data_IF_931445591076
#
_entry.id   IF_931445591076
#
_cell.length_a   1.000
_cell.length_b   1.000
_cell.length_c   1.000
_cell.angle_alpha   90.00
_cell.angle_beta   90.00
_cell.angle_gamma   90.00
#
_symmetry.space_group_name_H-M   'P 1'
#
loop_
_entity.id
_entity.type
_entity.pdbx_description
1 polymer ?
#
# COMPACT_ATOMS: atom_id res chain seq x y z
N UNK A 1 -5.20 5.74 -7.17
CA UNK A 1 -4.92 5.47 -6.04
C UNK A 1 -6.53 5.09 -5.57
N UNK A 2 -7.71 6.06 -5.37
CA UNK A 2 -9.43 5.52 -4.97
C UNK A 2 -9.33 4.46 -5.31
N UNK A 3 -8.70 3.81 -6.65
CA UNK A 3 -9.68 2.36 -6.77
C UNK A 3 -9.06 1.05 -5.98
N UNK A 4 -7.80 1.66 -5.59
CA UNK A 4 -6.84 0.98 -4.69
C UNK A 4 -7.79 0.84 -3.36
N UNK A 5 -7.76 1.59 -3.15
CA UNK A 5 -9.07 1.98 -1.77
C UNK A 5 -10.48 0.87 -1.71
N UNK A 6 -11.31 1.18 -3.19
CA UNK A 6 -12.31 0.58 -3.07
C UNK A 6 -12.31 -0.85 -3.93
N UNK A 7 -11.31 -1.36 -4.76
CA UNK A 7 -11.30 -2.63 -4.76
C UNK A 7 -10.68 -3.64 -4.19
N UNK A 8 -9.32 -2.82 -3.19
CA UNK A 8 -8.32 -3.36 -2.77
C UNK A 8 -8.77 -3.99 -1.37
N UNK A 9 -9.43 -2.62 -0.55
CA UNK A 9 -9.07 -2.19 1.15
C UNK A 9 -11.01 -2.25 1.11
N UNK A 10 -11.94 -1.94 0.16
CA UNK A 10 -13.31 -2.30 0.22
C UNK A 10 -13.49 -1.16 1.46
N UNK A 11 -12.98 -0.11 1.59
CA UNK A 11 -12.91 1.02 2.43
C UNK A 11 -14.24 1.93 1.90
N UNK A 12 -15.05 2.34 2.79
CA UNK A 12 -16.52 3.01 2.42
C UNK A 12 -16.26 4.48 1.57
N UNK A 13 -17.11 4.84 1.50
CA UNK A 13 -17.64 6.02 0.23
C UNK A 13 -16.34 7.07 0.91
N UNK A 14 -16.56 7.56 2.17
CA UNK A 14 -16.22 8.69 3.01
C UNK A 14 -14.68 8.56 2.57
N UNK A 15 -13.89 7.26 2.74
CA UNK A 15 -12.37 6.89 2.67
C UNK A 15 -12.25 6.56 1.09
N UNK A 16 -13.10 6.84 0.13
CA UNK A 16 -12.81 6.75 -1.14
C UNK A 16 -13.13 8.00 -1.42
N UNK A 17 -13.81 9.35 -1.37
CA UNK A 17 -13.82 10.85 -1.19
C UNK A 17 -13.01 11.33 -0.52
N UNK A 18 -12.58 10.97 0.06
CA UNK A 18 -11.19 11.37 0.96
C UNK A 18 -9.69 10.74 0.09
N UNK A 19 -9.45 9.51 -0.42
CA UNK A 19 -8.65 9.27 -1.80
C UNK A 19 -8.74 10.12 -2.52
N UNK A 20 -9.79 10.89 -3.25
CA UNK A 20 -9.70 11.26 -4.39
C UNK A 20 -8.67 13.05 -4.17
N UNK A 21 -9.50 13.25 -2.82
CA UNK A 21 -8.78 14.76 -2.76
C UNK A 21 -7.95 14.30 -1.72
N UNK A 22 -6.56 13.59 -1.66
CA UNK A 22 -6.16 13.77 -0.82
C UNK A 22 -4.68 14.63 -0.40
N UNK A 23 -4.36 15.34 -2.01
CA UNK A 23 -3.39 16.17 -2.27
C UNK A 23 -3.99 17.44 -2.29
N UNK A 24 -5.56 17.58 -2.19
CA UNK A 24 -6.20 18.91 -2.77
C UNK A 24 -5.57 20.09 -1.68
N UNK A 25 -5.32 19.65 -0.43
CA UNK A 25 -4.90 20.91 0.49
C UNK A 25 -3.27 21.26 0.41
N UNK A 26 -2.86 20.37 -0.10
CA UNK A 26 -1.33 20.38 -0.65
C UNK A 26 -1.21 21.18 -1.65
N UNK A 27 -1.55 20.78 -2.73
CA UNK A 27 -1.16 21.39 -4.13
C UNK A 27 -2.23 22.35 -4.36
N UNK A 28 -3.46 22.85 -4.08
CA UNK A 28 -4.11 24.15 -4.09
C UNK A 28 -4.62 25.06 -2.75
N UNK A 29 -5.01 26.15 -2.99
CA UNK A 29 -5.69 27.11 -2.00
C UNK A 29 -6.76 26.67 -1.17
N UNK A 30 -6.87 25.41 -1.36
CA UNK A 30 -8.23 24.94 -0.55
C UNK A 30 -8.31 24.73 0.73
N UNK A 31 -9.26 24.92 1.49
CA UNK A 31 -8.96 24.91 2.72
C UNK A 31 -9.80 23.46 3.28
N UNK A 32 -9.38 23.45 4.59
CA UNK A 32 -10.04 22.36 5.52
C UNK A 32 -11.95 22.55 5.23
N UNK A 33 -11.99 24.04 5.72
CA UNK A 33 -13.51 24.44 5.04
C UNK A 33 -14.40 23.89 4.05
N UNK A 34 -13.29 24.23 2.84
CA UNK A 34 -13.80 24.17 1.74
C UNK A 34 -14.36 22.21 1.41
N UNK A 35 -13.67 21.85 1.56
CA UNK A 35 -13.60 20.01 1.56
C UNK A 35 -14.68 19.95 2.16
N UNK A 36 -14.91 20.30 4.04
CA UNK A 36 -15.85 20.39 4.28
C UNK A 36 -17.26 20.78 4.28
N UNK A 37 -17.52 21.28 3.32
CA UNK A 37 -18.48 22.34 3.09
C UNK A 37 -18.80 21.17 0.81
N UNK A 38 -18.30 20.82 0.56
CA UNK A 38 -18.45 20.04 -0.98
C UNK A 38 -18.73 18.80 -0.30
N UNK A 39 -18.09 17.77 0.68
CA UNK A 39 -18.45 16.56 0.97
C UNK A 39 -18.85 16.40 2.95
N UNK A 40 -18.02 16.00 3.51
CA UNK A 40 -18.60 16.25 4.70
C UNK A 40 -17.13 16.70 5.73
N UNK A 41 -17.33 16.84 7.28
CA UNK A 41 -16.63 17.03 7.91
C UNK A 41 -15.74 15.74 8.18
N UNK A 42 -16.33 14.44 7.83
CA UNK A 42 -15.61 13.24 8.07
C UNK A 42 -14.42 13.12 6.70
N UNK A 43 -14.76 13.38 5.31
CA UNK A 43 -13.98 13.63 4.53
C UNK A 43 -13.11 14.43 4.64
N UNK A 44 -12.80 15.90 5.31
CA UNK A 44 -12.20 16.87 5.47
C UNK A 44 -11.03 16.58 6.64
N UNK A 45 -11.42 15.79 7.42
CA UNK A 45 -10.64 15.24 8.63
C UNK A 45 -10.18 14.31 8.37
N UNK A 46 -10.13 13.22 7.40
CA UNK A 46 -9.46 12.56 6.29
C UNK A 46 -8.09 12.91 5.53
N UNK A 47 -8.65 14.00 4.66
CA UNK A 47 -8.13 14.42 3.79
C UNK A 47 -6.67 15.23 4.32
N UNK A 48 -7.57 16.20 5.89
CA UNK A 48 -6.54 16.87 6.72
C UNK A 48 -5.08 15.94 7.53
N UNK A 49 -5.47 14.83 7.68
CA UNK A 49 -5.13 13.71 8.39
C UNK A 49 -3.92 13.19 6.99
N UNK A 50 -4.39 12.65 6.06
CA UNK A 50 -3.52 12.49 5.18
C UNK A 50 -2.40 13.22 4.86
N UNK A 51 -2.62 14.97 4.86
CA UNK A 51 -1.98 15.82 4.19
C UNK A 51 -1.26 16.21 5.60
N UNK A 52 -1.28 16.17 7.04
CA UNK A 52 -0.11 16.33 7.90
C UNK A 52 0.29 14.92 8.26
N UNK A 53 0.61 13.76 7.25
CA UNK A 53 1.35 12.67 7.43
C UNK A 53 2.72 13.48 6.48
N UNK A 54 2.69 13.89 5.74
CA UNK A 54 3.51 14.44 4.68
C UNK A 54 4.11 16.08 4.71
N UNK A 55 3.99 16.64 5.10
CA UNK A 55 4.14 18.28 5.65
C UNK A 55 5.63 18.68 6.62
N UNK A 56 6.33 17.77 6.68
CA UNK A 56 7.74 17.85 7.61
C UNK A 56 8.98 17.64 6.91
N UNK A 57 9.53 18.80 7.62
CA UNK A 57 11.03 19.41 7.29
C UNK A 57 11.55 18.61 8.12
N UNK A 58 12.99 18.19 8.02
CA UNK A 58 13.88 17.60 9.21
C UNK A 58 15.31 17.72 8.89
N UNK A 59 16.44 18.14 9.69
CA UNK A 59 17.16 17.87 10.52
C UNK A 59 18.51 16.75 9.69
N UNK A 60 17.71 15.46 10.29
CA UNK A 60 18.23 14.40 9.56
C UNK A 60 17.57 13.36 9.19
N UNK A 61 18.34 12.28 8.18
CA UNK A 61 17.20 10.96 8.27
C UNK A 61 16.91 10.01 9.19
N UNK A 62 17.34 10.17 10.33
CA UNK A 62 17.36 9.01 11.41
C UNK A 62 16.17 9.62 11.90
N UNK A 63 16.47 11.20 12.54
CA UNK A 63 15.04 12.14 13.08
C UNK A 63 13.37 12.04 12.18
N UNK A 64 13.95 11.71 10.67
CA UNK A 64 12.90 12.15 9.63
C UNK A 64 11.94 10.48 10.01
N UNK A 65 12.71 9.39 10.30
CA UNK A 65 12.09 7.69 10.08
C UNK A 65 11.65 7.70 11.32
N UNK A 66 12.21 8.32 12.25
CA UNK A 66 11.35 8.39 13.84
C UNK A 66 10.02 8.92 14.18
N UNK A 67 10.24 10.30 13.59
CA UNK A 67 9.06 10.94 13.45
C UNK A 67 7.85 10.98 13.02
N UNK A 68 8.00 10.15 11.29
CA UNK A 68 7.43 9.68 10.59
C UNK A 68 6.62 8.56 11.25
N UNK A 69 7.35 7.63 11.66
CA UNK A 69 6.69 6.46 12.52
C UNK A 69 6.04 7.15 13.67
N UNK A 70 5.88 8.07 14.70
CA UNK A 70 5.38 8.55 15.60
C UNK A 70 4.45 9.16 14.89
N UNK A 71 4.10 9.76 13.92
CA UNK A 71 3.18 10.85 13.33
C UNK A 71 1.79 9.95 12.72
N UNK A 72 2.27 8.68 12.03
CA UNK A 72 1.73 7.60 11.52
C UNK A 72 0.95 6.65 12.79
N UNK A 73 1.43 6.63 13.92
CA UNK A 73 1.00 5.99 15.24
C UNK A 73 -0.16 7.09 15.62
N UNK A 74 0.48 8.24 15.52
CA UNK A 74 -0.73 9.50 16.52
C UNK A 74 -1.91 9.75 15.08
N UNK A 75 -1.75 9.44 13.92
CA UNK A 75 -3.01 9.51 12.94
C UNK A 75 -3.92 8.66 13.33
N UNK A 76 -3.17 7.22 13.37
CA UNK A 76 -4.05 5.62 13.16
C UNK A 76 -4.80 6.14 14.57
N UNK A 77 -4.26 6.74 15.64
CA UNK A 77 -5.32 6.66 16.93
C UNK A 77 -6.44 7.43 17.00
N UNK A 78 -6.43 8.18 15.74
CA UNK A 78 -7.60 9.43 15.35
C UNK A 78 -8.55 8.20 14.39
N UNK A 79 -7.97 7.96 13.40
CA UNK A 79 -8.81 7.52 12.68
C UNK A 79 -8.11 6.60 11.38
N UNK A 80 -8.00 4.84 11.89
CA UNK A 80 -7.08 4.31 10.80
C UNK A 80 -7.34 4.53 9.56
N UNK A 81 -8.10 4.76 8.91
CA UNK A 81 -8.89 4.87 7.64
C UNK A 81 -7.64 5.98 6.74
N UNK A 82 -7.14 6.57 7.69
CA UNK A 82 -6.00 7.62 7.19
C UNK A 82 -4.87 7.30 6.93
N UNK A 83 -3.95 6.37 7.50
CA UNK A 83 -2.48 5.09 7.23
C UNK A 83 -3.57 4.17 6.33
N UNK A 84 -4.57 4.06 6.16
CA UNK A 84 -4.34 2.73 4.96
C UNK A 84 -4.67 3.64 3.62
N UNK A 85 -5.54 4.95 3.51
CA UNK A 85 -5.14 5.54 2.66
C UNK A 85 -3.94 6.41 1.64
N UNK A 86 -3.48 6.45 3.32
CA UNK A 86 -1.88 6.50 2.60
C UNK A 86 -0.85 5.75 1.94
N UNK A 87 -1.08 4.35 2.79
CA UNK A 87 -0.76 3.11 2.34
C UNK A 87 -1.24 2.86 0.60
N UNK A 88 -2.16 3.13 0.65
CA UNK A 88 -2.90 3.06 -0.87
C UNK A 88 -2.45 4.06 -1.94
N UNK A 89 -1.78 5.24 -1.81
CA UNK A 89 -1.07 6.18 -1.97
C UNK A 89 0.30 5.61 -2.62
N UNK A 90 0.66 5.55 -1.30
CA UNK A 90 2.44 4.63 -1.75
C UNK A 90 1.95 3.71 -2.51
N UNK A 91 1.06 2.96 -2.40
CA UNK A 91 1.12 1.91 -3.43
C UNK A 91 1.16 2.24 -4.47
N UNK A 92 0.45 2.91 -4.99
CA UNK A 92 0.41 3.88 -6.45
C UNK A 92 1.28 4.21 -7.10
N UNK A 93 1.90 5.17 -6.00
CA UNK A 93 2.88 5.61 -6.32
C UNK A 93 4.18 4.78 -6.77
N UNK A 94 4.27 3.60 -5.94
CA UNK A 94 5.14 2.50 -6.31
C UNK A 94 5.38 1.67 -7.51
N UNK A 95 4.08 1.33 -8.24
CA UNK A 95 3.37 1.06 -9.36
C UNK A 95 3.93 2.25 -10.62
N UNK A 96 3.59 3.30 -10.70
CA UNK A 96 4.03 4.52 -11.43
C UNK A 96 5.86 5.05 -11.37
N UNK A 97 6.27 4.25 -10.45
CA UNK A 97 7.91 4.92 -9.98
C UNK A 97 8.32 4.80 -11.30
N UNK A 98 8.41 4.04 -12.15
CA UNK A 98 9.51 3.70 -13.72
C UNK A 98 9.45 5.62 -14.39
N UNK A 99 8.33 6.54 -14.13
CA UNK A 99 8.23 7.65 -14.83
C UNK A 99 9.12 8.89 -13.75
N UNK A 100 9.72 7.90 -12.73
CA UNK A 100 10.87 9.20 -11.24
C UNK A 100 11.93 9.29 -11.99
N UNK A 101 12.79 9.76 -11.65
CA UNK A 101 14.30 9.95 -11.35
C UNK A 101 15.36 8.92 -10.52
N UNK A 102 15.90 8.26 -11.66
CA UNK A 102 16.51 7.19 -10.70
C UNK A 102 17.03 7.82 -8.92
N UNK A 103 17.30 8.91 -8.73
CA UNK A 103 17.63 9.07 -7.23
C UNK A 103 16.52 9.08 -6.55
N UNK A 104 14.88 9.69 -7.06
CA UNK A 104 13.63 9.77 -6.52
C UNK A 104 13.29 8.24 -6.18
N UNK A 105 13.06 6.95 -7.17
CA UNK A 105 13.06 5.82 -7.55
C UNK A 105 13.87 4.93 -6.21
N UNK A 106 15.31 5.01 -5.97
CA UNK A 106 16.19 4.69 -4.98
C UNK A 106 15.55 5.64 -3.21
N UNK A 107 15.10 6.73 -3.15
CA UNK A 107 14.99 7.20 -1.94
C UNK A 107 13.59 6.97 -1.44
N UNK A 108 12.49 6.94 -2.72
CA UNK A 108 11.17 6.56 -2.54
C UNK A 108 10.92 4.81 -2.09
N UNK A 109 12.05 3.92 -2.55
CA UNK A 109 11.73 2.48 -2.42
C UNK A 109 12.36 2.22 -1.18
N UNK A 110 13.39 2.96 -0.93
CA UNK A 110 14.36 2.57 0.34
C UNK A 110 13.12 3.28 1.84
N UNK A 111 12.32 4.01 1.57
CA UNK A 111 11.49 4.94 2.61
C UNK A 111 10.05 3.82 2.67
N UNK A 112 9.89 3.50 1.23
CA UNK A 112 9.03 1.98 1.48
C UNK A 112 8.81 1.02 2.16
N UNK A 113 10.59 0.48 2.16
CA UNK A 113 11.15 -0.38 2.54
C UNK A 113 11.07 -0.66 4.40
N UNK A 114 11.72 0.82 4.28
CA UNK A 114 11.70 0.81 6.14
C UNK A 114 10.42 1.21 6.73
N UNK A 115 9.56 2.13 6.30
CA UNK A 115 8.17 2.57 6.75
C UNK A 115 7.14 2.10 6.38
N UNK A 116 6.43 2.22 5.43
CA UNK A 116 5.39 1.60 4.62
C UNK A 116 5.06 0.12 4.75
N UNK A 117 6.13 -0.91 4.05
CA UNK A 117 5.66 -2.25 4.19
C UNK A 117 5.69 -3.01 5.55
N UNK A 118 6.67 -2.36 6.54
CA UNK A 118 6.10 -2.58 8.42
C UNK A 118 5.17 -2.43 8.55
N UNK A 119 4.76 -1.04 8.41
CA UNK A 119 2.85 -0.86 8.99
C UNK A 119 1.95 -1.82 8.29
N UNK A 120 1.76 -1.92 7.24
CA UNK A 120 1.37 -2.70 6.20
C UNK A 120 1.03 -4.44 6.73
N UNK A 121 3.04 -4.32 7.14
CA UNK A 121 2.32 -5.61 7.74
C UNK A 121 1.81 -6.24 8.99
N UNK A 122 2.18 -4.91 9.97
CA UNK A 122 1.69 -4.88 11.40
C UNK A 122 -0.10 -4.63 11.07
N UNK A 123 -1.06 -3.93 10.26
CA UNK A 123 -2.10 -3.92 9.85
C UNK A 123 -2.13 -5.26 9.24
N UNK A 124 -2.23 -6.22 8.96
CA UNK A 124 -2.15 -7.64 8.29
C UNK A 124 -2.57 -7.43 7.00
N UNK A 125 -2.27 -6.55 5.99
CA UNK A 125 -2.11 -6.13 4.98
C UNK A 125 -1.23 -6.90 3.95
N UNK A 126 -1.06 -7.98 4.01
CA UNK A 126 0.20 -8.95 3.85
C UNK A 126 0.13 -8.85 2.04
N UNK A 127 -0.69 -8.74 1.39
CA UNK A 127 -0.97 -8.30 -0.24
C UNK A 127 0.12 -7.28 -0.63
N UNK A 128 -0.59 -6.22 0.05
CA UNK A 128 0.14 -4.69 -0.01
C UNK A 128 1.30 -4.56 -0.09
N UNK A 129 1.88 -5.14 1.67
CA UNK A 129 3.17 -5.65 2.02
C UNK A 129 4.49 -6.44 0.96
N UNK A 130 3.56 -7.16 0.37
CA UNK A 130 4.59 -7.76 -0.33
C UNK A 130 4.78 -7.20 -1.91
N UNK A 131 3.49 -6.41 -2.13
CA UNK A 131 3.89 -5.69 -3.53
C UNK A 131 4.88 -4.52 -2.73
N UNK A 132 4.44 -3.63 -1.90
CA UNK A 132 5.58 -2.50 -2.16
C UNK A 132 7.04 -3.20 -1.38
N UNK A 133 7.36 -4.51 -0.94
CA UNK A 133 8.71 -4.92 -0.75
C UNK A 133 9.04 -5.22 -2.43
N UNK A 134 8.45 -6.19 -3.11
CA UNK A 134 8.42 -6.26 -4.26
C UNK A 134 8.88 -5.12 -5.60
N UNK A 135 8.19 -4.27 -5.73
CA UNK A 135 8.40 -3.06 -6.04
C UNK A 135 9.68 -1.96 -5.51
N UNK A 136 9.45 -2.48 -4.08
CA UNK A 136 11.04 -1.52 -4.03
C UNK A 136 12.43 -2.21 -4.29
N UNK A 137 12.50 -3.31 -4.24
CA UNK A 137 13.40 -4.55 -4.38
C UNK A 137 13.82 -3.97 -5.89
N UNK A 138 12.98 -4.20 -6.66
CA UNK A 138 13.10 -4.01 -8.13
C UNK A 138 14.23 -2.07 -8.25
N UNK A 139 14.02 -1.19 -7.52
CA UNK A 139 14.11 0.19 -7.84
C UNK A 139 16.13 -0.47 -6.81
N UNK A 140 15.97 -0.97 -5.94
CA UNK A 140 16.96 -1.12 -4.82
C UNK A 140 18.09 -1.90 -5.00
N UNK A 141 17.53 -2.57 -5.50
CA UNK A 141 18.61 -4.21 -6.18
C UNK A 141 18.03 -4.95 -7.29
N UNK A 142 18.21 -3.68 -8.49
CA UNK A 142 17.34 -4.62 -10.28
C UNK A 142 18.00 -5.52 -10.59
N UNK A 143 19.67 -6.13 -9.83
CA UNK A 143 20.43 -7.14 -10.62
C UNK A 143 19.85 -8.49 -9.51
N UNK A 144 20.31 -7.76 -8.21
CA UNK A 144 19.23 -9.04 -7.68
C UNK A 144 17.81 -9.64 -8.17
N UNK A 145 16.96 -7.90 -8.12
CA UNK A 145 15.30 -8.96 -8.29
C UNK A 145 15.38 -9.68 -9.57
N UNK A 146 16.20 -9.24 -11.32
CA UNK A 146 16.32 -9.72 -12.22
C UNK A 146 16.35 -11.55 -11.84
N UNK A 147 17.44 -11.60 -10.89
CA UNK A 147 18.05 -13.22 -10.71
C UNK A 147 17.00 -14.01 -9.97
N UNK A 148 16.14 -13.19 -8.96
CA UNK A 148 15.46 -13.73 -8.20
C UNK A 148 13.97 -14.48 -9.11
N UNK A 149 13.46 -13.21 -9.95
CA UNK A 149 12.36 -13.13 -10.98
C UNK A 149 12.73 -14.30 -11.92
N UNK A 150 13.79 -14.77 -12.66
CA UNK A 150 14.32 -15.76 -13.32
C UNK A 150 14.51 -16.80 -13.14
N UNK A 151 14.93 -17.03 -11.81
CA UNK A 151 14.84 -18.21 -10.65
C UNK A 151 13.90 -18.75 -10.74
N UNK A 152 12.59 -17.77 -10.12
CA UNK A 152 10.94 -18.42 -9.98
C UNK A 152 9.91 -18.66 -11.54
N UNK A 153 10.61 -17.83 -12.46
CA UNK A 153 10.20 -18.07 -13.67
C UNK A 153 10.56 -19.55 -14.63
N UNK A 154 11.83 -19.93 -14.37
CA UNK A 154 11.49 -21.33 -14.54
C UNK A 154 11.23 -22.36 -14.23
N UNK A 155 10.94 -22.12 -12.62
CA UNK A 155 10.28 -23.14 -11.51
C UNK A 155 8.65 -22.94 -11.81
N UNK A 156 8.14 -22.05 -12.49
CA UNK A 156 6.82 -21.85 -12.71
C UNK A 156 5.92 -22.93 -13.18
N UNK A 157 6.47 -23.45 -14.21
CA UNK A 157 5.22 -24.76 -14.49
C UNK A 157 5.44 -25.89 -13.84
N UNK A 158 7.11 -26.06 -12.92
CA UNK A 158 6.57 -27.05 -11.79
C UNK A 158 5.45 -27.21 -10.57
N UNK A 159 5.50 -25.55 -10.09
CA UNK A 159 4.29 -25.34 -9.50
C UNK A 159 2.90 -25.28 -9.91
N UNK A 160 2.85 -24.65 -11.32
CA UNK A 160 1.16 -24.57 -11.78
C UNK A 160 0.95 -25.95 -12.05
N UNK A 161 1.88 -26.94 -12.46
CA UNK A 161 1.31 -28.79 -12.50
C UNK A 161 1.23 -29.10 -11.36
N UNK A 162 1.85 -28.72 -10.28
CA UNK A 162 1.67 -29.53 -8.51
C UNK A 162 0.11 -28.52 -8.19
N UNK A 163 0.03 -27.20 -8.23
CA UNK A 163 -1.55 -26.53 -7.51
C UNK A 163 -2.23 -27.19 -8.67
N UNK A 164 -2.31 -27.64 -9.73
CA UNK A 164 -3.34 -28.06 -10.29
C UNK A 164 -3.64 -29.64 -10.46
N UNK A 165 -2.43 -30.28 -9.90
CA UNK A 165 -2.55 -32.03 -9.58
C UNK A 165 -3.27 -31.87 -7.75
N UNK A 166 -2.69 -30.75 -7.14
CA UNK A 166 -3.25 -30.76 -5.80
C UNK A 166 -4.98 -30.36 -5.48
N UNK A 167 -5.40 -29.48 -6.54
CA UNK A 167 -6.74 -29.06 -6.69
C UNK A 167 -7.69 -30.37 -7.29
N UNK A 168 -7.03 -30.82 -8.43
CA UNK A 168 -7.91 -31.53 -8.85
C UNK A 168 -7.79 -33.65 -7.48
N UNK A 169 -6.83 -33.40 -6.30
CA UNK A 169 -7.13 -34.57 -5.72
C UNK A 169 -7.87 -33.61 -4.62
N UNK A 170 -8.23 -32.72 -4.49
CA UNK A 170 -8.90 -31.85 -3.51
C UNK A 170 -10.30 -31.81 -3.49
N UNK A 171 -10.70 -31.58 -5.26
CA UNK A 171 -11.83 -32.13 -5.78
C UNK A 171 -12.58 -33.22 -5.92
N UNK A 172 -11.70 -34.08 -6.12
CA UNK A 172 -12.08 -35.60 -5.95
C UNK A 172 -12.68 -36.23 -4.50
N UNK A 173 -11.71 -35.48 -3.45
CA UNK A 173 -12.00 -35.51 -1.88
C UNK A 173 -13.24 -35.00 -1.53
N UNK A 174 -13.86 -34.17 -2.31
CA UNK A 174 -15.05 -33.26 -1.86
C UNK A 174 -16.62 -33.82 -2.44
N UNK A 175 -16.18 -34.13 -3.75
CA UNK A 175 -17.21 -34.97 -4.92
C UNK A 175 -16.93 -36.77 -4.64
N UNK A 176 -16.51 -37.46 -3.90
CA UNK A 176 -16.31 -38.83 -3.70
C UNK A 176 -17.91 -38.80 -2.47
N UNK A 177 -18.56 -39.77 -3.35
CA UNK A 177 -19.50 -40.15 -2.02
C UNK A 177 -19.22 -40.27 -0.74
N UNK A 178 -20.12 -40.17 0.33
CA UNK A 178 -19.41 -40.28 1.78
C UNK A 178 -19.42 -41.92 2.07
N UNK A 179 -18.43 -42.65 2.48
CA UNK A 179 -18.67 -43.87 3.05
C UNK A 179 -19.46 -44.33 3.93
N UNK A 180 -20.83 -42.87 4.49
CA UNK A 180 -21.79 -43.82 5.46
C UNK A 180 -23.16 -43.51 4.65
N UNK A 181 -23.10 -43.28 3.36
CA UNK A 181 -24.37 -43.15 2.42
C UNK A 181 -24.13 -44.74 1.76
#
# INVERSE_FOLDING_TARGET
MAQIVAEELHLDSESIEAALLHDVIEDTDATYEDVAKLTSPTVADLVEGVSKLTRIQYATKEDEQMENLRKMLIAMSKDIRVILIKISDRLHNMRTMEYQSPTKQKQKSLETMEIYAPIAHRLGMQRMKWELEDLSLKYLDPIGYDEIVSKLDAKRPEYEDFMRRTQDQICLLYTSPSPRD
#
